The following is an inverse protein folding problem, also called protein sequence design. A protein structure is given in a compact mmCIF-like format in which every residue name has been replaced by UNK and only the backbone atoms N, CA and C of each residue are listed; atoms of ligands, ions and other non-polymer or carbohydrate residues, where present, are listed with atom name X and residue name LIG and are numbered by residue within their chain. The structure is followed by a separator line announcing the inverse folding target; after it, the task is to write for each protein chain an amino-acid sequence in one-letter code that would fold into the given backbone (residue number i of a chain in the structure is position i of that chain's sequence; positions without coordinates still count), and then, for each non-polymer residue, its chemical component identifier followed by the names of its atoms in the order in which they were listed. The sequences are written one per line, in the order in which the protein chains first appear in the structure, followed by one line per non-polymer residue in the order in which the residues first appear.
data_IF_986646839738
#
_entry.id   IF_986646839738
#
_cell.length_a   1.000
_cell.length_b   1.000
_cell.length_c   1.000
_cell.angle_alpha   90.00
_cell.angle_beta   90.00
_cell.angle_gamma   90.00
#
_symmetry.space_group_name_H-M   'P 1'
#
loop_
_entity.id
_entity.type
_entity.pdbx_description
1 polymer ?
#
# COMPACT_ATOMS: atom_id res chain seq x y z
N UNK A 1 10.97 11.69 -13.88
CA UNK A 1 10.05 11.86 -12.48
C UNK A 1 9.93 10.95 -12.20
N UNK A 2 10.76 10.93 -10.95
CA UNK A 2 11.18 10.09 -10.21
C UNK A 2 9.93 9.61 -8.94
N UNK A 3 9.62 7.97 -8.81
CA UNK A 3 8.71 7.55 -8.01
C UNK A 3 9.21 7.52 -6.41
N UNK A 4 8.86 7.34 -5.43
CA UNK A 4 8.44 6.39 -4.21
C UNK A 4 7.53 5.52 -3.79
N UNK A 5 7.74 4.26 -3.49
CA UNK A 5 7.40 3.41 -3.49
C UNK A 5 7.41 3.21 -1.85
N UNK A 6 6.11 3.99 -1.28
CA UNK A 6 6.38 3.68 0.31
C UNK A 6 5.41 2.84 0.30
N UNK A 7 6.67 2.20 1.53
CA UNK A 7 5.68 0.62 2.37
C UNK A 7 5.76 0.82 3.95
N UNK A 8 4.62 1.08 4.33
CA UNK A 8 4.39 0.48 5.73
C UNK A 8 4.59 -1.20 5.94
N UNK A 9 5.06 -1.26 6.91
CA UNK A 9 5.12 -2.92 7.49
C UNK A 9 5.18 -3.12 9.02
N UNK A 10 4.75 -4.39 9.25
CA UNK A 10 4.31 -5.04 10.55
C UNK A 10 5.33 -6.36 10.89
N UNK A 11 4.17 -6.89 10.34
CA UNK A 11 4.49 -8.47 10.47
C UNK A 11 4.13 -9.45 9.22
N UNK A 12 4.25 -8.75 8.06
CA UNK A 12 3.59 -9.45 6.89
C UNK A 12 5.31 -9.94 6.25
N UNK A 13 5.74 -10.73 6.83
CA UNK A 13 6.75 -11.29 6.33
C UNK A 13 6.74 -11.64 5.16
N UNK A 14 5.87 -12.70 4.30
CA UNK A 14 6.07 -13.30 3.02
C UNK A 14 5.67 -12.22 2.18
N UNK A 15 4.52 -11.65 2.98
CA UNK A 15 3.70 -10.66 1.54
C UNK A 15 5.06 -9.45 1.25
N UNK A 16 5.56 -9.22 2.15
CA UNK A 16 6.91 -7.92 2.26
C UNK A 16 7.69 -8.22 1.59
N UNK A 17 8.32 -9.92 1.15
CA UNK A 17 9.04 -10.68 0.34
C UNK A 17 8.74 -10.24 -0.76
N UNK A 18 7.71 -10.76 -1.32
CA UNK A 18 7.11 -10.88 -2.63
C UNK A 18 7.37 -9.03 -3.42
N UNK A 19 6.55 -8.51 -2.66
CA UNK A 19 6.30 -7.04 -2.41
C UNK A 19 7.91 -6.25 -3.37
N UNK A 20 8.92 -6.29 -2.59
CA UNK A 20 10.05 -5.96 -2.71
C UNK A 20 11.02 -6.90 -3.49
N UNK A 21 10.73 -8.18 -3.87
CA UNK A 21 11.24 -8.73 -5.11
C UNK A 21 10.49 -8.21 -6.30
N UNK A 22 9.30 -7.78 -6.92
CA UNK A 22 8.43 -7.33 -7.81
C UNK A 22 9.09 -5.95 -8.11
N UNK A 23 8.87 -5.32 -6.92
CA UNK A 23 9.02 -3.65 -7.00
C UNK A 23 11.14 -3.73 -7.54
N UNK A 24 11.97 -4.13 -7.20
CA UNK A 24 13.34 -4.48 -7.66
C UNK A 24 13.25 -4.58 -8.75
N UNK A 25 12.72 -5.55 -9.41
CA UNK A 25 13.08 -6.01 -10.90
C UNK A 25 12.12 -5.08 -11.56
N UNK A 26 11.24 -4.36 -11.37
CA UNK A 26 10.63 -3.91 -12.60
C UNK A 26 10.20 -2.12 -12.47
N UNK A 27 10.38 -1.57 -11.16
CA UNK A 27 10.51 -0.54 -11.10
C UNK A 27 11.97 0.31 -12.13
N UNK A 28 11.50 2.01 -12.29
CA UNK A 28 12.62 2.14 -12.84
C UNK A 28 14.14 2.56 -12.38
N UNK A 29 15.02 2.72 -12.95
CA UNK A 29 16.22 2.80 -12.03
C UNK A 29 16.53 4.01 -11.25
N UNK A 30 15.27 5.54 -11.42
CA UNK A 30 15.92 6.47 -10.82
C UNK A 30 14.72 6.31 -9.60
N UNK A 31 13.77 5.40 -9.58
CA UNK A 31 12.58 4.91 -8.26
C UNK A 31 13.51 4.53 -7.55
N UNK A 32 12.88 4.85 -6.23
CA UNK A 32 13.50 4.49 -4.95
C UNK A 32 12.52 3.81 -4.39
N UNK A 33 12.79 2.69 -3.25
CA UNK A 33 11.79 2.32 -2.56
C UNK A 33 11.90 2.29 -0.61
N UNK A 34 11.20 2.61 -0.35
CA UNK A 34 11.38 3.13 0.95
C UNK A 34 10.54 2.62 1.95
N UNK A 35 10.58 1.67 2.88
CA UNK A 35 10.01 1.03 4.08
C UNK A 35 10.37 1.32 5.05
N UNK A 36 8.97 1.36 5.83
CA UNK A 36 8.88 1.94 7.52
C UNK A 36 8.32 0.77 8.40
N UNK A 37 9.04 0.31 9.18
CA UNK A 37 8.67 -1.03 9.92
C UNK A 37 8.56 -0.13 11.55
N UNK A 38 7.04 -1.02 11.51
CA UNK A 38 6.69 -0.73 13.21
C UNK A 38 7.72 -1.51 14.24
N UNK A 39 8.59 -0.31 14.98
CA UNK A 39 9.31 -1.18 15.76
C UNK A 39 8.91 -1.52 17.29
N UNK A 40 7.91 -0.96 17.22
CA UNK A 40 6.74 -1.84 18.66
C UNK A 40 6.11 -2.50 18.58
N UNK A 41 5.54 -2.98 18.03
CA UNK A 41 4.31 -4.51 17.65
C UNK A 41 4.63 -5.04 16.11
N UNK A 42 5.83 -4.69 15.69
CA UNK A 42 6.85 -5.29 14.47
C UNK A 42 7.14 -6.98 14.35
N UNK A 43 6.90 -7.46 13.42
CA UNK A 43 7.96 -9.25 13.75
C UNK A 43 9.26 -9.07 13.59
N UNK A 44 10.12 -9.54 14.52
CA UNK A 44 11.44 -10.03 14.57
C UNK A 44 12.07 -10.26 13.10
N UNK A 45 11.08 -11.30 12.36
CA UNK A 45 12.03 -12.10 11.40
C UNK A 45 11.81 -11.20 10.31
N UNK A 46 10.81 -9.95 9.69
CA UNK A 46 10.72 -8.73 8.84
C UNK A 46 11.95 -7.90 9.21
N UNK A 47 11.98 -7.03 10.76
CA UNK A 47 13.17 -6.80 10.74
C UNK A 47 14.65 -7.55 10.20
N UNK A 48 15.04 -8.45 10.78
CA UNK A 48 16.16 -9.18 10.28
C UNK A 48 15.97 -9.27 8.84
N UNK A 49 15.12 -9.61 8.18
CA UNK A 49 14.90 -9.52 6.91
C UNK A 49 15.38 -8.42 5.99
N UNK A 50 14.45 -7.46 6.53
CA UNK A 50 15.34 -5.72 5.84
C UNK A 50 16.29 -5.27 6.22
N UNK A 51 17.12 -5.54 7.70
CA UNK A 51 18.24 -5.62 7.93
C UNK A 51 19.51 -6.55 6.87
N UNK A 52 19.39 -7.77 6.70
CA UNK A 52 20.21 -8.38 5.54
C UNK A 52 20.13 -8.22 4.55
N UNK A 53 18.92 -7.72 3.70
CA UNK A 53 18.29 -7.23 2.53
C UNK A 53 19.53 -5.94 2.24
N UNK A 54 19.49 -5.08 3.39
CA UNK A 54 19.64 -3.62 2.50
C UNK A 54 21.16 -3.78 3.02
N UNK A 55 22.12 -4.69 3.90
CA UNK A 55 23.63 -4.58 4.15
C UNK A 55 23.91 -5.09 2.67
N UNK A 56 23.31 -6.33 2.20
CA UNK A 56 23.98 -6.76 1.44
C UNK A 56 23.87 -6.12 -0.44
N UNK A 57 23.05 -5.29 -1.03
CA UNK A 57 22.27 -5.02 -1.59
C UNK A 57 22.34 -3.58 -2.24
N UNK A 58 21.98 -2.67 -0.48
CA UNK A 58 21.21 -1.79 -0.60
C UNK A 58 20.41 -1.36 -2.32
N UNK A 59 19.53 -2.15 -2.44
CA UNK A 59 18.05 -1.90 -3.04
C UNK A 59 16.98 -0.92 -2.90
N UNK A 60 16.68 -0.56 -1.80
CA UNK A 60 16.36 -0.22 -0.73
C UNK A 60 16.60 1.04 0.35
N UNK A 61 15.40 1.70 0.50
CA UNK A 61 15.88 2.63 2.06
C UNK A 61 14.95 1.92 3.21
N UNK A 62 15.33 1.61 4.09
CA UNK A 62 14.61 1.20 5.13
C UNK A 62 14.44 2.06 6.64
N UNK A 63 13.53 2.16 7.69
CA UNK A 63 13.11 2.69 8.80
C UNK A 63 12.61 1.97 9.66
N UNK A 64 13.14 2.52 10.84
CA UNK A 64 11.92 2.17 12.21
C UNK A 64 11.02 3.27 12.66
N UNK A 65 10.09 3.08 13.04
CA UNK A 65 9.11 3.99 13.86
C UNK A 65 8.37 2.94 14.34
N UNK A 66 8.38 3.42 16.03
CA UNK A 66 7.81 3.21 16.44
C UNK A 66 6.27 3.73 16.58
N UNK A 67 5.02 3.22 16.58
CA UNK A 67 3.66 3.04 15.79
C UNK A 67 3.18 3.95 17.19
N UNK A 68 2.95 4.98 17.01
CA UNK A 68 1.81 5.43 17.97
C UNK A 68 0.57 4.92 18.05
N UNK A 69 -0.05 4.44 17.40
CA UNK A 69 -1.81 4.52 16.88
C UNK A 69 -2.21 5.01 16.06
N UNK A 70 -1.66 5.61 15.36
CA UNK A 70 -2.08 6.60 14.44
C UNK A 70 -1.79 6.85 12.86
N UNK A 71 -2.11 5.59 12.39
CA UNK A 71 -1.92 5.77 10.47
C UNK A 71 -0.98 6.77 9.98
N UNK A 72 -2.35 8.02 10.06
CA UNK A 72 -1.85 9.15 9.01
C UNK A 72 -0.35 9.47 9.51
N UNK A 73 -0.15 9.33 10.81
CA UNK A 73 1.10 10.05 11.29
C UNK A 73 2.15 8.89 10.79
N UNK A 74 2.15 7.76 10.70
CA UNK A 74 2.89 6.71 10.26
C UNK A 74 3.21 7.05 8.89
N UNK A 75 1.90 7.81 7.98
CA UNK A 75 2.28 7.26 6.74
C UNK A 75 3.06 8.80 6.12
N UNK A 76 2.41 9.89 6.88
CA UNK A 76 3.08 11.21 6.63
C UNK A 76 4.51 10.95 7.06
N UNK A 77 4.97 10.38 8.16
CA UNK A 77 6.20 9.95 8.53
C UNK A 77 7.08 9.35 7.22
N UNK A 78 6.76 8.53 6.86
CA UNK A 78 7.30 7.61 5.57
C UNK A 78 7.43 8.23 4.73
N UNK A 79 6.08 9.39 4.08
CA UNK A 79 5.98 10.45 2.89
C UNK A 79 7.60 11.11 3.31
N UNK A 80 7.90 11.76 4.39
CA UNK A 80 9.22 12.54 4.85
C UNK A 80 10.21 11.91 4.47
N UNK A 81 10.45 10.83 4.74
CA UNK A 81 11.62 10.18 4.18
C UNK A 81 11.65 9.77 2.51
N UNK A 82 10.41 9.67 2.17
CA UNK A 82 10.51 10.12 0.19
C UNK A 82 11.61 11.00 -0.37
N UNK A 83 12.16 10.97 -1.41
CA UNK A 83 12.71 11.99 -2.13
C UNK A 83 11.98 11.78 -4.16
N UNK A 84 11.06 10.95 -4.18
CA UNK A 84 10.29 10.92 -5.54
C UNK A 84 9.58 11.92 -5.58
N UNK A 85 9.01 12.63 -6.56
CA UNK A 85 8.44 13.60 -7.16
C UNK A 85 6.94 13.26 -6.38
N UNK A 86 6.82 11.81 -6.58
CA UNK A 86 5.52 10.84 -6.37
C UNK A 86 5.38 10.01 -5.63
N UNK A 87 4.63 9.77 -4.52
CA UNK A 87 4.25 8.48 -3.92
C UNK A 87 3.34 7.87 -4.70
N UNK A 88 3.95 6.36 -4.49
CA UNK A 88 3.09 4.98 -4.36
C UNK A 88 3.02 4.60 -3.31
N UNK A 89 1.97 4.46 -2.40
CA UNK A 89 2.23 4.06 -1.08
C UNK A 89 0.78 2.63 -1.24
N UNK A 90 1.76 1.40 -1.05
CA UNK A 90 1.55 0.48 -0.83
C UNK A 90 1.61 -0.11 0.68
N UNK A 91 0.75 -1.16 1.12
CA UNK A 91 0.69 -1.68 2.12
C UNK A 91 1.41 -3.11 1.67
N UNK A 92 1.80 -3.44 3.02
CA UNK A 92 3.42 -4.57 2.49
C UNK A 92 2.39 -6.25 2.51
N UNK A 93 0.99 -6.00 2.41
CA UNK A 93 0.31 -7.39 1.69
C UNK A 93 -0.51 -7.44 0.77
N UNK A 94 -0.26 -5.90 -0.16
CA UNK A 94 -0.60 -5.53 -1.54
C UNK A 94 0.20 -5.85 -2.49
N UNK A 95 -0.26 -6.27 -3.74
CA UNK A 95 0.71 -6.55 -4.79
C UNK A 95 0.05 -5.86 -5.78
N UNK A 96 1.08 -5.55 -7.05
CA UNK A 96 0.57 -4.89 -8.09
C UNK A 96 1.20 -5.71 -9.71
N UNK A 97 0.27 -5.92 -10.81
CA UNK A 97 0.65 -6.42 -12.08
C UNK A 97 1.97 -5.42 -12.45
N UNK A 98 2.54 -6.09 -14.09
CA UNK A 98 3.96 -5.21 -14.00
C UNK A 98 3.33 -4.08 -14.90
N UNK A 99 1.53 -4.10 -15.37
CA UNK A 99 1.46 -3.12 -15.72
C UNK A 99 1.04 -1.61 -15.05
N UNK A 100 0.92 -2.13 -14.14
CA UNK A 100 0.97 -0.56 -13.18
C UNK A 100 1.63 0.05 -13.11
N UNK A 101 3.05 -0.13 -13.18
CA UNK A 101 3.98 0.90 -12.65
C UNK A 101 4.52 1.88 -14.13
N UNK A 102 4.15 1.15 -15.37
CA UNK A 102 4.04 1.99 -16.97
C UNK A 102 2.94 3.09 -16.47
N UNK A 103 1.67 2.38 -16.04
CA UNK A 103 0.19 3.07 -16.05
C UNK A 103 0.13 4.56 -15.36
N UNK A 104 1.05 4.20 -13.67
CA UNK A 104 1.43 5.42 -13.17
C UNK A 104 2.03 6.53 -13.62
N UNK A 105 3.14 6.17 -14.05
CA UNK A 105 3.81 6.72 -15.04
C UNK A 105 3.35 7.72 -16.50
N UNK A 106 2.35 6.74 -16.70
CA UNK A 106 1.82 7.51 -18.51
C UNK A 106 0.35 8.17 -17.89
N UNK A 107 -0.05 8.03 -16.48
CA UNK A 107 -1.31 8.68 -15.87
C UNK A 107 -0.93 10.34 -15.09
N UNK A 108 0.39 9.85 -14.75
CA UNK A 108 1.02 11.31 -14.29
C UNK A 108 1.47 11.91 -15.29
N UNK A 109 1.96 11.64 -16.30
CA UNK A 109 2.52 12.37 -17.83
C UNK A 109 1.13 13.01 -18.12
N UNK A 110 0.43 11.91 -18.55
CA UNK A 110 -1.17 12.61 -19.56
C UNK A 110 -1.67 13.84 -18.59
N UNK A 111 -1.76 14.04 -17.30
CA UNK A 111 -2.58 14.48 -16.36
C UNK A 111 -1.97 15.56 -15.72
N UNK A 112 -0.90 16.35 -16.14
CA UNK A 112 -0.41 17.44 -15.00
C UNK A 112 -1.03 17.86 -13.80
N UNK A 113 -2.15 18.34 -13.93
CA UNK A 113 -3.01 19.21 -13.06
C UNK A 113 -3.37 18.03 -12.45
N UNK A 114 -3.25 16.84 -12.44
CA UNK A 114 -4.08 15.95 -11.10
C UNK A 114 -2.60 15.75 -10.17
N UNK A 115 -3.33 15.83 -8.57
CA UNK A 115 -2.57 16.14 -7.35
C UNK A 115 -2.14 13.87 -7.00
N UNK A 116 -3.29 13.35 -7.25
CA UNK A 116 -3.19 12.31 -6.65
C UNK A 116 -4.31 11.13 -7.40
N UNK A 117 -4.05 10.07 -7.31
CA UNK A 117 -4.66 9.08 -8.17
C UNK A 117 -5.29 7.85 -7.31
N UNK A 118 -6.97 7.67 -7.26
CA UNK A 118 -7.30 6.31 -6.99
C UNK A 118 -7.14 5.23 -7.89
N UNK A 119 -6.61 4.22 -7.10
CA UNK A 119 -6.64 3.01 -7.53
C UNK A 119 -7.60 1.53 -7.12
N UNK A 120 -8.44 1.14 -8.05
CA UNK A 120 -9.39 -0.10 -7.40
C UNK A 120 -8.57 -0.87 -6.63
N UNK A 121 -8.97 -1.52 -6.00
CA UNK A 121 -8.33 -2.26 -5.36
C UNK A 121 -8.96 -3.35 -5.37
N UNK A 122 -8.75 -4.81 -5.64
CA UNK A 122 -9.62 -6.58 -5.23
C UNK A 122 -8.64 -6.43 -4.05
N UNK A 123 -9.64 -7.05 -3.49
CA UNK A 123 -9.55 -7.47 -2.21
C UNK A 123 -10.33 -9.36 -2.42
N UNK A 124 -9.57 -10.14 -1.81
CA UNK A 124 -9.77 -11.90 -2.03
C UNK A 124 -9.31 -12.11 -0.82
N UNK A 125 -10.02 -13.25 -0.11
CA UNK A 125 -9.58 -13.91 1.22
C UNK A 125 -10.06 -15.08 0.92
N UNK A 126 -9.27 -16.18 1.19
CA UNK A 126 -8.61 -17.53 1.34
C UNK A 126 -9.77 -18.20 2.21
N UNK A 127 -10.42 -19.11 2.52
CA UNK A 127 -10.93 -19.82 3.43
C UNK A 127 -12.70 -19.08 3.74
N UNK A 128 -12.83 -18.08 2.58
CA UNK A 128 -14.00 -17.18 2.78
C UNK A 128 -15.72 -18.03 2.84
N UNK A 129 -16.14 -18.16 4.02
CA UNK A 129 -17.29 -18.79 4.07
C UNK A 129 -18.91 -17.81 3.61
N UNK A 130 -19.87 -18.37 3.01
CA UNK A 130 -21.34 -17.81 3.52
C UNK A 130 -21.77 -17.16 4.49
N UNK A 131 -21.37 -17.67 5.74
CA UNK A 131 -21.72 -17.37 6.91
C UNK A 131 -20.75 -15.63 7.60
N UNK A 132 -19.00 -16.02 6.94
CA UNK A 132 -18.15 -14.82 6.82
C UNK A 132 -18.74 -13.49 6.43
N UNK A 133 -19.80 -13.46 4.69
CA UNK A 133 -19.94 -12.80 4.14
C UNK A 133 -21.44 -12.44 4.38
N UNK A 134 -22.14 -13.08 4.90
CA UNK A 134 -23.43 -12.60 5.82
C UNK A 134 -23.34 -11.76 7.01
N UNK A 135 -22.14 -12.25 7.85
CA UNK A 135 -21.65 -11.84 8.94
C UNK A 135 -21.01 -10.20 8.70
N UNK A 136 -20.38 -10.08 8.05
CA UNK A 136 -19.73 -8.77 7.48
C UNK A 136 -20.26 -8.11 6.07
N UNK A 137 -21.44 -8.12 5.92
CA UNK A 137 -22.16 -7.88 4.79
C UNK A 137 -21.61 -7.79 3.39
N UNK A 138 -20.80 -8.47 3.35
CA UNK A 138 -19.78 -8.02 1.99
C UNK A 138 -20.33 -8.65 0.96
N UNK A 139 -20.11 -8.13 -0.31
CA UNK A 139 -20.77 -8.02 -1.63
C UNK A 139 -19.55 -9.26 -2.84
N UNK A 140 -19.56 -10.44 -2.96
CA UNK A 140 -18.67 -11.09 -3.54
C UNK A 140 -19.23 -11.64 -4.62
N UNK A 141 -18.55 -11.41 -6.02
CA UNK A 141 -18.90 -11.26 -7.19
C UNK A 141 -18.56 -12.33 -7.67
N UNK A 142 -18.55 -13.07 -8.79
CA UNK A 142 -18.12 -14.58 -9.48
C UNK A 142 -16.99 -14.53 -9.20
N UNK A 143 -15.92 -13.99 -9.62
CA UNK A 143 -14.34 -13.93 -9.50
C UNK A 143 -14.17 -13.91 -8.06
N UNK A 144 -14.80 -14.07 -7.11
CA UNK A 144 -14.76 -13.84 -5.42
C UNK A 144 -13.96 -12.71 -5.51
N UNK A 145 -14.30 -11.73 -6.06
CA UNK A 145 -13.73 -10.48 -5.45
C UNK A 145 -14.69 -9.40 -4.60
N UNK A 146 -14.10 -9.21 -3.59
CA UNK A 146 -15.20 -8.68 -2.31
C UNK A 146 -15.26 -7.56 -2.55
N UNK A 147 -16.40 -6.73 -2.24
CA UNK A 147 -17.28 -5.03 -2.52
C UNK A 147 -15.91 -4.65 -4.01
N UNK A 148 -15.96 -4.97 -4.82
CA UNK A 148 -15.15 -4.73 -5.72
C UNK A 148 -16.12 -3.55 -6.43
N UNK A 149 -15.79 -2.15 -7.23
CA UNK A 149 -14.54 -1.47 -6.89
C UNK A 149 -14.27 -1.07 -5.85
N UNK A 150 -13.00 -1.67 -4.75
CA UNK A 150 -12.62 -0.95 -3.41
C UNK A 150 -11.63 0.47 -3.35
N UNK A 151 -11.80 1.55 -4.16
CA UNK A 151 -11.27 2.54 -4.36
C UNK A 151 -10.21 3.06 -3.31
N UNK A 152 -8.87 2.91 -3.48
CA UNK A 152 -7.86 3.72 -2.61
C UNK A 152 -6.66 4.55 -2.92
N UNK A 153 -6.81 5.27 -1.89
CA UNK A 153 -5.57 6.91 -2.31
C UNK A 153 -4.77 5.92 -2.18
N UNK A 154 -3.47 6.02 -3.32
CA UNK A 154 -2.82 5.29 -3.17
C UNK A 154 -1.33 6.38 -3.74
N UNK A 155 -1.62 6.80 -4.81
CA UNK A 155 -0.44 7.71 -6.04
C UNK A 155 -0.90 9.48 -5.81
N UNK A 156 -0.23 9.99 -5.38
CA UNK A 156 0.26 11.26 -4.73
C UNK A 156 1.72 12.04 -5.26
N UNK A 157 1.06 13.20 -5.43
CA UNK A 157 2.52 14.18 -5.51
C UNK A 157 2.82 14.48 -4.34
N UNK A 158 3.88 14.42 -4.19
CA UNK A 158 5.23 14.64 -3.18
C UNK A 158 5.65 16.47 -2.94
N UNK A 159 4.43 16.69 -2.63
CA UNK A 159 4.80 18.72 -2.82
C UNK A 159 4.63 18.98 -1.35
N UNK A 160 4.60 18.46 -0.03
CA UNK A 160 4.28 18.95 1.33
C UNK A 160 3.20 19.57 1.81
N UNK A 161 2.33 19.73 0.64
CA UNK A 161 0.35 19.98 0.71
C UNK A 161 -0.30 18.58 0.74
N UNK A 162 0.09 17.49 -0.04
CA UNK A 162 -1.03 16.59 0.03
C UNK A 162 -0.22 15.50 1.00
N UNK A 163 -1.61 15.21 2.00
CA UNK A 163 -0.61 14.54 3.09
C UNK A 163 -2.18 13.71 3.76
N UNK A 164 -1.89 12.57 4.57
CA UNK A 164 -3.36 11.67 5.20
C UNK A 164 -3.01 12.61 6.47
N UNK A 165 -4.47 12.30 6.87
CA UNK A 165 -5.67 12.41 7.92
C UNK A 165 -6.20 11.30 8.24
N UNK A 166 -6.90 11.48 9.64
CA UNK A 166 -7.47 10.50 10.29
C UNK A 166 -6.59 9.52 10.89
N UNK A 167 -6.79 9.12 12.49
CA UNK A 167 -6.15 7.93 13.27
C UNK A 167 -6.59 6.57 12.55
N UNK A 168 -7.23 6.56 12.33
CA UNK A 168 -7.91 5.08 11.41
C UNK A 168 -9.07 5.53 10.13
N UNK A 169 -9.00 4.48 9.05
CA UNK A 169 -9.90 5.01 7.72
C UNK A 169 -8.92 6.00 7.13
N UNK A 170 -7.93 6.00 7.05
CA UNK A 170 -7.15 7.40 6.85
C UNK A 170 -6.98 7.79 5.17
N UNK A 171 -7.30 9.21 4.67
CA UNK A 171 -7.53 9.86 3.79
C UNK A 171 -6.58 10.46 3.48
N UNK A 172 -6.45 10.83 1.98
CA UNK A 172 -5.43 12.16 1.96
C UNK A 172 -6.25 13.92 1.47
N UNK A 173 -5.30 14.41 2.10
CA UNK A 173 -6.34 15.67 1.76
C UNK A 173 -5.08 16.78 1.05
N UNK A 174 -5.25 18.00 0.56
CA UNK A 174 -4.53 18.99 0.04
C UNK A 174 -4.25 18.68 -1.53
N UNK A 175 -4.93 18.02 -2.10
CA UNK A 175 -5.63 17.81 -3.66
C UNK A 175 -6.46 17.96 -3.56
N UNK A 176 -6.21 19.47 -5.23
CA UNK A 176 -7.12 19.93 -5.61
C UNK A 176 -7.72 19.20 -6.71
N UNK A 177 -7.08 18.01 -7.27
CA UNK A 177 -7.68 17.32 -8.42
C UNK A 177 -7.26 15.88 -8.50
N UNK A 178 -7.83 14.86 -8.80
CA UNK A 178 -7.68 13.78 -8.50
C UNK A 178 -7.96 13.04 -9.70
N UNK A 179 -7.32 12.21 -10.31
CA UNK A 179 -7.85 10.64 -11.37
C UNK A 179 -8.37 9.50 -10.85
N UNK A 180 -8.88 8.51 -11.57
CA UNK A 180 -9.46 7.03 -10.85
C UNK A 180 -8.73 6.49 -11.95
N UNK A 181 -8.08 5.45 -11.20
CA UNK A 181 -7.29 4.44 -12.81
C UNK A 181 -9.35 3.46 -12.81
N UNK A 182 -8.68 2.80 -14.16
CA UNK A 182 -9.91 1.92 -14.62
C UNK A 182 -10.01 0.73 -13.88
N UNK A 183 -11.15 0.02 -13.70
CA UNK A 183 -11.33 -1.43 -13.03
C UNK A 183 -10.89 -2.21 -13.77
N UNK A 184 -9.60 -2.25 -14.46
CA UNK A 184 -8.82 -3.43 -14.90
C UNK A 184 -8.07 -3.98 -13.59
N UNK A 185 -8.36 -5.17 -14.15
CA UNK A 185 -7.24 -6.47 -12.93
C UNK A 185 -5.75 -5.71 -13.45
N UNK A 186 -5.32 -5.49 -14.26
CA UNK A 186 -3.30 -5.55 -14.75
C UNK A 186 -3.02 -3.99 -14.26
N UNK A 187 -4.15 -3.06 -13.81
CA UNK A 187 -3.96 -1.94 -12.96
C UNK A 187 -4.12 -1.87 -11.49
N UNK A 188 -4.78 -2.64 -11.32
CA UNK A 188 -5.89 -2.39 -9.52
C UNK A 188 -4.45 -2.73 -9.06
N UNK A 189 -4.60 -2.80 -7.70
CA UNK A 189 -4.26 -3.07 -6.39
C UNK A 189 -4.54 -4.79 -6.18
N UNK A 190 -4.01 -5.96 -5.73
CA UNK A 190 -4.33 -6.59 -5.44
C UNK A 190 -3.92 -7.11 -4.05
N UNK A 191 -5.19 -7.43 -3.12
CA UNK A 191 -4.72 -7.87 -1.57
C UNK A 191 -5.55 -9.07 -1.40
N UNK A 192 -4.56 -9.86 -1.30
CA UNK A 192 -5.19 -11.28 -0.60
C UNK A 192 -4.66 -11.45 0.74
N UNK A 193 -5.69 -11.88 1.38
CA UNK A 193 -5.84 -11.91 2.80
C UNK A 193 -6.19 -13.95 2.99
N UNK A 194 -5.47 -14.70 4.34
CA UNK A 194 -6.40 -15.92 4.71
C UNK A 194 -7.18 -15.48 5.86
N UNK A 195 -8.52 -16.20 6.18
CA UNK A 195 -9.40 -15.75 7.04
C UNK A 195 -9.21 -15.64 8.47
N UNK A 196 -8.44 -16.01 8.71
CA UNK A 196 -8.07 -16.39 10.56
C UNK A 196 -6.97 -14.42 10.57
N UNK A 197 -6.71 -13.99 9.29
CA UNK A 197 -6.13 -12.82 9.43
C UNK A 197 -6.88 -11.87 9.23
N UNK A 198 -7.96 -11.67 8.31
CA UNK A 198 -9.09 -11.02 8.19
C UNK A 198 -10.08 -10.63 9.79
N UNK A 199 -10.16 -12.22 10.20
CA UNK A 199 -11.02 -12.10 11.84
C UNK A 199 -10.12 -11.06 12.96
N UNK A 200 -8.70 -11.56 12.57
CA UNK A 200 -7.90 -10.64 13.69
C UNK A 200 -8.42 -8.99 13.80
N UNK A 201 -8.30 -9.01 12.06
CA UNK A 201 -7.89 -7.61 11.94
C UNK A 201 -9.35 -6.39 12.06
N UNK A 202 -10.33 -7.90 11.67
CA UNK A 202 -11.99 -6.79 12.31
C UNK A 202 -11.99 -7.24 13.72
N UNK A 203 -11.11 -7.50 14.59
CA UNK A 203 -11.17 -7.68 15.85
C UNK A 203 -10.40 -6.52 16.19
N UNK A 204 -9.43 -6.22 15.78
CA UNK A 204 -8.43 -5.29 16.11
C UNK A 204 -9.39 -4.18 15.93
N UNK A 205 -10.10 -3.80 14.99
CA UNK A 205 -10.68 -2.87 14.48
C UNK A 205 -11.94 -2.58 15.29
N UNK A 206 -12.64 -3.34 16.20
CA UNK A 206 -13.84 -2.71 17.22
C UNK A 206 -13.19 -2.46 18.65
N UNK A 207 -11.65 -2.39 18.47
CA UNK A 207 -10.85 -1.88 19.73
C UNK A 207 -10.58 -0.91 19.61
N UNK A 208 -10.68 -0.23 18.03
CA UNK A 208 -10.16 1.57 18.00
C UNK A 208 -10.89 2.40 18.19
#
# INVERSE_FOLDING_TARGET
MKLSYAIPVKDEFVEIQRLLTFLIENKDKEDEIVVLWDSKNGDKQVETYLRKMNVEKSLFKWYSYEFDGHFANMKNHLTSLCEGEWIVQLDADEMVGELFIPWVKGSIKSNPNVHSFFIPRINTVEGLTQEHIQKWGWKVDERGWINFPDIQQRVYINNGKVRWKNKVHEVLEGHEHFGIFPNREDVCILHHKDIKRQERQNSYYETL
#
